data_IF_535296180503
#
_entry.id   IF_535296180503
#
_cell.length_a   1.000
_cell.length_b   1.000
_cell.length_c   1.000
_cell.angle_alpha   90.00
_cell.angle_beta   90.00
_cell.angle_gamma   90.00
#
_symmetry.space_group_name_H-M   'P 1'
#
loop_
_entity.id
_entity.type
_entity.pdbx_description
1 polymer ?
#
# COMPACT_ATOMS: atom_id res chain seq x y z
N UNK A 1 -15.97 -0.32 0.79
CA UNK A 1 -14.83 0.67 0.67
C UNK A 1 -15.79 1.82 -0.35
N UNK A 2 -15.71 2.96 0.42
CA UNK A 2 -16.86 4.09 0.32
C UNK A 2 -15.74 4.89 -0.15
N UNK A 3 -14.65 5.73 0.40
CA UNK A 3 -13.90 6.57 0.16
C UNK A 3 -12.99 6.36 -0.98
N UNK A 4 -12.13 4.97 -0.36
CA UNK A 4 -11.04 4.49 -1.51
C UNK A 4 -11.52 3.96 -3.18
N UNK A 5 -13.03 3.94 -2.73
CA UNK A 5 -13.21 3.20 -4.63
C UNK A 5 -13.26 5.28 -5.32
N UNK A 6 -13.89 6.08 -4.57
CA UNK A 6 -14.22 7.35 -5.17
C UNK A 6 -13.53 8.50 -5.23
N UNK A 7 -11.98 8.40 -4.09
CA UNK A 7 -10.98 9.27 -4.77
C UNK A 7 -10.37 9.21 -5.45
N UNK A 8 -9.76 10.18 -6.19
CA UNK A 8 -8.95 10.10 -7.55
C UNK A 8 -8.12 10.53 -6.98
N UNK A 9 -7.43 10.64 -5.54
CA UNK A 9 -5.68 10.78 -4.86
C UNK A 9 -6.35 10.44 -3.68
N UNK A 10 -4.92 9.72 -2.83
CA UNK A 10 -4.70 9.85 -1.57
C UNK A 10 -3.26 10.51 -1.36
N UNK A 11 -3.41 11.29 -0.16
CA UNK A 11 -2.38 11.85 0.52
C UNK A 11 -2.24 11.19 2.03
N UNK A 12 -1.14 10.57 2.57
CA UNK A 12 -1.12 9.78 3.36
C UNK A 12 0.38 10.24 4.71
N UNK A 13 -0.09 10.13 5.53
CA UNK A 13 1.34 9.93 6.69
C UNK A 13 2.07 8.94 6.48
N UNK A 14 3.26 8.83 6.40
CA UNK A 14 4.52 8.27 6.49
C UNK A 14 4.08 6.79 7.18
N UNK A 15 3.75 7.37 8.85
CA UNK A 15 3.64 6.12 9.80
C UNK A 15 1.82 5.29 9.98
N UNK A 16 1.57 4.98 8.79
CA UNK A 16 0.19 4.35 8.83
C UNK A 16 0.38 3.35 7.64
N UNK A 17 1.05 2.52 8.01
CA UNK A 17 1.39 1.15 6.96
C UNK A 17 0.15 0.53 6.57
N UNK A 18 -0.85 0.47 7.33
CA UNK A 18 -2.11 -0.11 7.27
C UNK A 18 -2.91 0.45 5.98
N UNK A 19 -3.57 2.29 6.26
CA UNK A 19 -3.82 2.80 5.09
C UNK A 19 -2.67 3.01 4.11
N UNK A 20 -1.59 3.04 3.99
CA UNK A 20 -1.03 3.28 2.92
C UNK A 20 -0.84 1.90 1.96
N UNK A 21 -1.19 1.04 2.66
CA UNK A 21 -1.29 -0.46 2.14
C UNK A 21 -2.90 -0.55 1.42
N UNK A 22 -4.11 -0.24 2.16
CA UNK A 22 -5.24 -0.24 1.78
C UNK A 22 -5.60 1.20 0.49
N UNK A 23 -4.76 2.00 0.68
CA UNK A 23 -4.92 2.87 -0.64
C UNK A 23 -3.97 2.04 -1.86
N UNK A 24 -3.05 1.44 -1.76
CA UNK A 24 -2.36 1.07 -2.70
C UNK A 24 -2.98 -0.34 -3.26
N UNK A 25 -3.88 -0.45 -2.85
CA UNK A 25 -4.91 -1.78 -3.45
C UNK A 25 -5.56 -1.06 -4.35
N UNK A 26 -6.03 -0.12 -4.44
CA UNK A 26 -6.50 0.89 -5.47
C UNK A 26 -5.85 1.21 -7.26
N UNK A 27 -4.76 0.98 -7.30
CA UNK A 27 -4.01 0.95 -8.52
C UNK A 27 -4.04 2.53 -8.77
N UNK A 28 -4.86 3.81 -7.50
CA UNK A 28 -5.14 5.11 -7.84
C UNK A 28 -3.40 6.09 -7.06
N UNK A 29 -3.36 6.82 -7.59
CA UNK A 29 -2.05 8.03 -6.88
C UNK A 29 -2.95 7.71 -5.50
N UNK A 30 -0.89 7.53 -5.41
CA UNK A 30 -0.70 7.85 -3.91
C UNK A 30 0.44 8.38 -3.24
N UNK A 31 -0.11 9.28 -2.40
CA UNK A 31 1.00 10.58 -1.78
C UNK A 31 1.23 10.11 -0.56
N UNK A 32 2.76 10.31 -0.14
CA UNK A 32 3.51 10.28 1.05
C UNK A 32 4.18 11.48 1.74
N UNK A 33 3.86 11.87 2.77
CA UNK A 33 3.94 13.04 3.69
C UNK A 33 4.90 12.63 5.07
N UNK A 34 5.58 12.83 5.35
CA UNK A 34 6.66 12.56 6.61
C UNK A 34 7.63 11.50 6.14
N UNK A 35 7.50 10.85 4.99
CA UNK A 35 8.46 9.86 4.64
C UNK A 35 10.33 10.18 5.30
N UNK A 36 10.88 11.02 4.91
CA UNK A 36 11.93 11.86 5.21
C UNK A 36 11.97 11.54 6.96
N UNK A 37 10.59 11.95 7.93
CA UNK A 37 11.44 11.68 9.45
C UNK A 37 11.09 10.39 9.67
N UNK A 38 10.59 8.77 9.21
CA UNK A 38 10.39 7.98 9.42
C UNK A 38 11.88 7.29 9.31
N UNK A 39 12.02 6.02 10.27
CA UNK A 39 13.23 5.29 10.59
C UNK A 39 12.88 3.71 10.89
N UNK A 40 13.94 3.23 10.55
CA UNK A 40 13.85 1.55 10.69
C UNK A 40 12.74 0.92 9.73
N UNK A 41 11.76 0.48 10.51
CA UNK A 41 11.23 -0.75 9.83
C UNK A 41 9.60 0.68 8.59
N UNK A 42 9.53 1.59 8.99
CA UNK A 42 8.61 2.22 8.21
C UNK A 42 9.29 3.36 7.21
N UNK A 43 11.08 3.40 7.24
CA UNK A 43 11.50 3.99 6.30
C UNK A 43 11.76 2.85 5.43
N UNK A 44 11.90 1.45 5.86
CA UNK A 44 12.27 0.29 4.73
C UNK A 44 11.26 -0.07 4.05
N UNK A 45 9.62 0.18 4.70
CA UNK A 45 8.73 -0.09 4.11
C UNK A 45 8.22 1.36 3.00
N UNK A 46 7.93 2.32 3.50
CA UNK A 46 8.11 3.71 2.44
C UNK A 46 8.99 3.41 0.97
N UNK A 47 10.45 3.18 1.54
CA UNK A 47 11.28 3.05 0.11
C UNK A 47 11.03 1.55 -0.50
N UNK A 48 10.30 0.51 0.02
CA UNK A 48 9.50 -0.46 -1.04
C UNK A 48 8.32 0.62 -2.00
N UNK A 49 7.37 0.94 -1.24
CA UNK A 49 6.37 1.53 -2.35
C UNK A 49 6.93 2.14 -3.32
N UNK A 50 8.26 3.49 -2.78
CA UNK A 50 8.42 3.98 -4.39
C UNK A 50 9.07 3.04 -5.09
N UNK A 51 10.06 2.43 -4.52
CA UNK A 51 10.77 0.96 -5.31
C UNK A 51 9.74 0.51 -6.28
N UNK A 52 8.68 0.26 -5.91
CA UNK A 52 7.55 -0.20 -6.62
C UNK A 52 6.62 0.66 -7.79
N UNK A 53 6.97 2.05 -7.09
CA UNK A 53 6.19 3.38 -8.23
C UNK A 53 4.85 3.16 -7.52
N UNK A 54 4.51 2.60 -6.31
CA UNK A 54 3.20 2.71 -6.37
C UNK A 54 2.79 3.78 -5.21
N UNK A 55 3.50 4.64 -4.86
CA UNK A 55 3.75 5.53 -4.05
C UNK A 55 4.54 6.45 -4.49
N UNK A 56 4.32 8.07 -4.37
CA UNK A 56 5.05 9.27 -4.50
C UNK A 56 5.33 9.85 -2.91
N UNK A 57 6.58 10.87 -3.47
CA UNK A 57 6.70 11.73 -2.26
C UNK A 57 5.36 12.70 -2.06
N UNK A 58 5.24 13.25 -0.77
CA UNK A 58 3.71 14.59 -0.97
C UNK A 58 4.89 16.18 -0.92
N UNK A 59 5.29 16.34 -1.52
CA UNK A 59 6.22 18.18 -1.53
C UNK A 59 5.26 19.02 -1.42
N UNK A 60 4.40 19.17 -1.75
CA UNK A 60 2.95 20.28 -2.09
C UNK A 60 3.19 20.91 -2.90
N UNK A 61 4.27 20.55 -4.48
CA UNK A 61 4.66 20.94 -5.31
C UNK A 61 3.76 20.41 -6.42
N UNK A 62 2.98 18.92 -6.13
CA UNK A 62 2.54 18.22 -7.06
C UNK A 62 0.97 18.80 -8.12
N UNK A 63 0.84 18.62 -9.03
CA UNK A 63 -0.38 18.53 -9.77
C UNK A 63 -1.01 17.60 -9.21
N UNK A 64 -2.12 17.56 -8.23
CA UNK A 64 -3.05 16.50 -7.78
C UNK A 64 -3.79 16.14 -8.91
N UNK A 65 -3.97 16.80 -9.66
CA UNK A 65 -5.03 16.62 -10.76
C UNK A 65 -4.27 15.60 -11.84
N UNK A 66 -3.58 15.62 -12.20
CA UNK A 66 -2.44 14.40 -12.62
C UNK A 66 -2.60 13.10 -12.09
N UNK A 67 -3.45 12.22 -12.72
CA UNK A 67 -2.94 10.85 -12.68
C UNK A 67 -2.12 9.65 -13.34
N UNK A 68 -1.90 8.76 -11.84
CA UNK A 68 -1.19 7.74 -12.68
C UNK A 68 -1.86 6.46 -12.10
N UNK A 69 -1.56 5.37 -12.90
CA UNK A 69 -1.72 3.92 -12.75
C UNK A 69 -1.02 3.19 -12.37
N UNK A 70 -1.16 2.22 -11.11
CA UNK A 70 -0.22 0.74 -11.42
C UNK A 70 -0.67 -0.47 -10.98
N UNK A 71 -0.45 -1.67 -11.27
CA UNK A 71 -1.06 -2.45 -10.51
C UNK A 71 -1.71 -2.88 -8.99
N UNK A 72 -2.32 -3.05 -9.06
CA UNK A 72 -3.04 -2.86 -7.26
C UNK A 72 -2.49 -3.71 -7.11
N UNK A 73 -1.88 -3.30 -5.68
CA UNK A 73 -1.76 -4.25 -4.84
C UNK A 73 -2.16 -5.16 -3.70
N UNK A 74 -1.51 -6.27 -3.81
CA UNK A 74 -2.53 -7.56 -3.73
C UNK A 74 -1.95 -8.07 -2.25
N UNK A 75 -1.43 -7.76 -1.77
CA UNK A 75 -0.04 -8.27 -0.20
C UNK A 75 -0.94 -9.52 0.41
N UNK A 76 -2.19 -8.69 0.56
CA UNK A 76 -3.71 -9.60 1.58
C UNK A 76 -4.09 -10.89 1.42
N UNK A 77 -3.91 -11.09 -0.19
CA UNK A 77 -4.16 -12.86 -0.92
C UNK A 77 -3.14 -13.42 -1.09
N UNK A 78 -1.76 -12.81 -1.06
CA UNK A 78 -0.71 -13.13 -0.96
C UNK A 78 -0.28 -13.74 -0.12
N UNK A 79 -0.24 -13.16 0.99
CA UNK A 79 -0.10 -13.26 2.52
C UNK A 79 -0.83 -14.64 2.69
N UNK A 80 -2.24 -14.35 2.79
CA UNK A 80 -3.60 -15.05 2.99
C UNK A 80 -3.18 -16.87 2.10
N UNK A 81 -2.92 -16.61 1.24
CA UNK A 81 -2.22 -18.03 0.46
C UNK A 81 -1.24 -18.74 0.90
N UNK A 82 -0.02 -17.84 1.53
CA UNK A 82 1.15 -18.68 1.93
C UNK A 82 0.95 -18.96 3.60
N UNK A 83 0.19 -18.48 4.06
CA UNK A 83 -0.69 -18.75 5.48
C UNK A 83 -1.48 -20.15 5.32
N UNK A 84 -2.30 -20.24 4.23
CA UNK A 84 -3.38 -21.38 4.07
C UNK A 84 -1.92 -22.70 3.66
N UNK A 85 -0.89 -22.44 2.54
CA UNK A 85 -0.54 -23.31 2.47
C UNK A 85 0.32 -24.12 3.27
N UNK A 86 1.09 -22.95 4.63
CA UNK A 86 1.83 -23.80 5.60
C UNK A 86 1.26 -24.21 6.65
N UNK A 87 -0.34 -23.92 6.50
CA UNK A 87 -1.32 -25.11 7.62
C UNK A 87 -1.45 -26.26 7.10
N UNK A 88 -1.64 -25.80 5.54
CA UNK A 88 -1.70 -27.33 4.66
C UNK A 88 -0.78 -28.11 4.76
N UNK A 89 0.62 -27.76 5.14
CA UNK A 89 1.40 -28.75 5.62
C UNK A 89 2.04 -29.14 6.84
N UNK A 90 0.74 -28.73 7.99
CA UNK A 90 0.23 -29.08 8.97
C UNK A 90 -0.35 -30.23 9.20
N UNK A 91 -1.00 -30.48 7.68
CA UNK A 91 -2.87 -31.39 7.88
C UNK A 91 -3.86 -30.44 8.27
N UNK A 92 -3.91 -28.78 7.86
CA UNK A 92 -4.73 -28.23 8.97
C UNK A 92 -5.40 -27.72 7.80
N UNK A 93 -7.12 -27.57 7.36
CA UNK A 93 -7.62 -27.08 6.62
C UNK A 93 -8.28 -25.98 7.32
N UNK A 94 -8.19 -24.47 6.34
CA UNK A 94 -8.80 -23.32 6.50
C UNK A 94 -10.29 -23.66 6.08
N UNK A 95 -11.53 -23.32 5.86
CA UNK A 95 -12.52 -22.99 5.43
C UNK A 95 -12.79 -21.54 5.29
N UNK A 96 -13.57 -21.32 3.87
CA UNK A 96 -13.65 -19.75 3.73
C UNK A 96 -15.26 -19.54 4.29
#
# INVERSE_FOLDING_TARGET
>A
MGHLAWADAFVITADSVSMLSEACSTGKPVYVIGAELCTWKFADFQNSLQKQGVARPFTGMENITESWFYPPLNDTAVAASQVIAALAQRGWTIRA
#
